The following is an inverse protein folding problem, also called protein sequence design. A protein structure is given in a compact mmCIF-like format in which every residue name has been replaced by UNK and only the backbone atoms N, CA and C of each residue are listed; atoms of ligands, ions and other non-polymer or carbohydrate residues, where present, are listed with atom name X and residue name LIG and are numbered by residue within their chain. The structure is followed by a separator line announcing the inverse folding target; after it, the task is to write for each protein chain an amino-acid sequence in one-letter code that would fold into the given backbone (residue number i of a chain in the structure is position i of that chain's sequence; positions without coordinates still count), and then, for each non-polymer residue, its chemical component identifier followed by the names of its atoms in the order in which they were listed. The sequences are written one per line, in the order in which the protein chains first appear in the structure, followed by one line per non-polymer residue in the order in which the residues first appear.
data_IF_091067683205
#
_entry.id   IF_091067683205
#
_cell.length_a   1.000
_cell.length_b   1.000
_cell.length_c   1.000
_cell.angle_alpha   90.00
_cell.angle_beta   90.00
_cell.angle_gamma   90.00
#
_symmetry.space_group_name_H-M   'P 1'
#
loop_
_entity.id
_entity.type
_entity.pdbx_description
1 polymer ?
#
# COMPACT_ATOMS: atom_id res chain seq x y z
N UNK A 1 13.00 31.25 -27.14
CA UNK A 1 13.79 30.03 -25.87
C UNK A 1 12.24 30.06 -25.30
N UNK A 2 11.84 28.51 -25.55
CA UNK A 2 11.02 28.24 -24.41
C UNK A 2 11.47 27.04 -23.07
N UNK A 3 11.06 27.65 -21.92
CA UNK A 3 11.39 27.35 -20.99
C UNK A 3 10.84 25.55 -20.68
N UNK A 4 12.48 24.91 -20.29
CA UNK A 4 12.48 23.57 -20.28
C UNK A 4 11.75 23.47 -18.74
N UNK A 5 10.01 22.75 -18.96
CA UNK A 5 9.99 22.36 -17.41
C UNK A 5 10.56 21.16 -17.00
N UNK A 6 10.90 21.22 -16.31
CA UNK A 6 11.67 20.13 -14.90
C UNK A 6 10.63 19.20 -14.86
N UNK A 7 10.47 18.49 -14.89
CA UNK A 7 9.43 16.83 -14.38
C UNK A 7 10.39 16.33 -13.50
N UNK A 8 10.16 16.37 -11.69
CA UNK A 8 10.61 15.86 -11.02
C UNK A 8 9.88 14.60 -10.76
N UNK A 9 10.65 13.43 -11.09
CA UNK A 9 9.52 12.67 -10.79
C UNK A 9 10.23 12.15 -9.42
N UNK A 10 9.50 12.25 -8.15
CA UNK A 10 10.25 11.53 -6.86
C UNK A 10 9.60 9.94 -6.85
N UNK A 11 10.66 9.57 -7.05
CA UNK A 11 10.82 7.62 -7.35
C UNK A 11 11.28 8.19 -5.79
N UNK A 12 10.40 7.37 -4.74
CA UNK A 12 10.83 6.56 -3.57
C UNK A 12 11.06 5.33 -3.63
N UNK A 13 12.63 5.00 -3.05
CA UNK A 13 12.46 3.54 -3.03
C UNK A 13 11.63 2.24 -2.49
N UNK A 14 11.50 1.49 -3.41
CA UNK A 14 10.45 0.62 -2.87
C UNK A 14 8.97 1.30 -2.98
N UNK A 15 8.94 2.29 -3.90
CA UNK A 15 7.37 2.71 -4.34
C UNK A 15 6.52 2.60 -5.88
N UNK A 16 7.16 1.40 -6.41
CA UNK A 16 7.09 0.92 -7.66
C UNK A 16 5.46 1.81 -8.30
N UNK A 17 5.77 1.84 -9.47
CA UNK A 17 4.60 2.20 -10.09
C UNK A 17 3.74 1.42 -10.58
N UNK A 18 2.74 1.74 -9.83
CA UNK A 18 1.15 0.47 -10.18
C UNK A 18 1.25 0.95 -11.70
N UNK A 19 0.91 -0.75 -12.10
CA UNK A 19 0.28 -0.66 -13.69
C UNK A 19 -1.23 -1.29 -13.44
N UNK A 20 -1.64 -1.09 -14.85
CA UNK A 20 -2.92 -1.40 -14.97
C UNK A 20 -3.29 -3.07 -14.55
N UNK A 21 -3.98 -3.14 -13.96
CA UNK A 21 -4.31 -4.26 -13.35
C UNK A 21 -4.03 -4.61 -12.19
N UNK A 22 -2.75 -3.95 -11.42
CA UNK A 22 -2.68 -3.89 -10.01
C UNK A 22 -2.81 -3.69 -8.91
N UNK A 23 -3.26 -4.81 -7.96
CA UNK A 23 -4.32 -4.45 -6.87
C UNK A 23 -3.10 -4.08 -5.58
N UNK A 24 -3.63 -3.10 -4.76
CA UNK A 24 -2.94 -2.99 -3.64
C UNK A 24 -3.63 -2.84 -2.42
N UNK A 25 -3.24 -3.39 -1.29
CA UNK A 25 -3.91 -3.30 -0.32
C UNK A 25 -3.54 -2.01 1.01
N UNK A 26 -4.12 -1.03 1.34
CA UNK A 26 -3.70 0.01 1.85
C UNK A 26 -4.54 0.44 3.46
N UNK A 27 -3.74 0.58 4.40
CA UNK A 27 -4.50 0.78 5.77
C UNK A 27 -4.69 1.91 5.62
N UNK A 28 -5.43 2.36 5.96
CA UNK A 28 -6.39 3.65 5.85
C UNK A 28 -6.29 4.74 7.35
N UNK A 29 -6.34 5.88 7.85
CA UNK A 29 -6.61 5.99 8.96
C UNK A 29 -7.78 7.50 8.57
N UNK A 30 -8.84 7.29 9.78
CA UNK A 30 -9.92 8.54 9.68
C UNK A 30 -9.56 9.88 10.27
N UNK A 31 -9.86 10.56 9.77
CA UNK A 31 -9.56 12.18 10.27
C UNK A 31 -10.61 12.59 10.58
N UNK A 32 -10.34 13.69 11.71
CA UNK A 32 -11.89 14.43 12.58
C UNK A 32 -12.40 14.94 11.87
N UNK A 33 -12.26 15.89 10.51
CA UNK A 33 -12.70 16.21 9.49
C UNK A 33 -13.60 15.04 8.39
N UNK A 34 -13.55 13.91 8.76
CA UNK A 34 -13.82 12.89 7.42
C UNK A 34 -12.74 12.54 6.62
N UNK A 35 -10.90 13.12 6.38
CA UNK A 35 -10.94 12.74 5.40
C UNK A 35 -9.74 11.05 6.31
N UNK A 36 -9.44 10.67 5.05
CA UNK A 36 -8.88 9.19 5.21
C UNK A 36 -6.95 9.99 4.82
N UNK A 37 -6.07 9.32 5.60
CA UNK A 37 -4.70 9.23 5.71
C UNK A 37 -4.09 7.66 5.14
N UNK A 38 -3.12 7.40 4.19
CA UNK A 38 -2.73 6.73 4.36
C UNK A 38 -1.57 5.83 5.30
N UNK A 39 -1.91 5.44 6.60
CA UNK A 39 -0.94 4.49 6.95
C UNK A 39 0.27 3.69 6.75
N UNK A 40 1.73 3.98 7.32
CA UNK A 40 2.39 3.58 7.00
C UNK A 40 3.35 3.80 5.32
N UNK A 41 3.34 4.74 5.33
CA UNK A 41 3.65 4.93 3.51
C UNK A 41 3.38 4.20 2.57
N UNK A 42 4.50 3.90 1.50
CA UNK A 42 5.08 2.47 1.03
C UNK A 42 5.43 1.49 1.91
N UNK A 43 5.76 1.35 2.71
CA UNK A 43 6.05 0.40 3.74
C UNK A 43 5.02 -0.88 4.11
N UNK A 44 3.69 0.59 4.23
CA UNK A 44 1.76 -0.09 4.61
C UNK A 44 1.46 -0.52 4.08
N UNK A 45 1.96 -1.07 2.31
CA UNK A 45 1.01 -1.60 1.45
C UNK A 45 1.50 -2.80 1.52
N UNK A 46 0.31 -3.54 0.64
CA UNK A 46 0.64 -5.07 -0.04
C UNK A 46 0.22 -5.07 -1.27
N UNK A 47 0.66 -6.16 -2.50
CA UNK A 47 0.34 -6.32 -3.40
C UNK A 47 -0.71 -7.59 -3.37
N UNK A 48 -1.64 -7.59 -3.96
CA UNK A 48 -2.47 -8.53 -4.17
C UNK A 48 -2.78 -9.47 -5.27
N UNK A 49 -1.93 -10.73 -5.27
CA UNK A 49 -1.87 -11.87 -6.45
C UNK A 49 -3.63 -12.22 -6.92
N UNK A 50 -3.81 -12.78 -8.04
CA UNK A 50 -4.70 -13.60 -8.33
C UNK A 50 -5.63 -14.85 -7.81
N UNK A 51 -4.31 -15.06 -6.78
CA UNK A 51 -4.94 -16.04 -5.98
C UNK A 51 -5.66 -15.66 -4.55
N UNK A 52 -5.87 -13.84 -4.78
CA UNK A 52 -6.28 -13.77 -3.76
C UNK A 52 -5.93 -13.47 -2.13
N UNK A 53 -3.96 -13.08 -2.48
CA UNK A 53 -3.20 -13.48 -1.50
C UNK A 53 -2.74 -12.00 -1.61
N UNK A 54 -2.06 -11.51 -0.08
CA UNK A 54 -1.30 -10.48 -0.07
C UNK A 54 0.08 -10.75 0.36
N UNK A 55 0.82 -9.64 -0.42
CA UNK A 55 2.32 -9.68 -0.17
C UNK A 55 3.08 -8.49 0.06
N UNK A 56 3.77 -8.21 1.25
CA UNK A 56 4.32 -6.72 0.84
C UNK A 56 5.26 -6.12 0.01
N UNK A 57 4.92 -5.30 -0.09
CA UNK A 57 5.40 -4.61 -1.87
C UNK A 57 7.02 -4.23 -1.15
N UNK A 58 7.31 -3.98 0.10
CA UNK A 58 8.49 -4.45 0.60
C UNK A 58 8.77 -5.10 1.51
N UNK A 59 9.05 -6.17 1.16
CA UNK A 59 9.46 -7.21 2.14
C UNK A 59 10.68 -7.00 3.08
N UNK A 60 11.15 -5.99 3.19
CA UNK A 60 12.09 -5.46 4.53
C UNK A 60 11.18 -5.10 5.31
N UNK A 61 10.08 -4.34 4.86
CA UNK A 61 9.38 -3.71 5.57
C UNK A 61 8.85 -4.51 7.22
N UNK A 62 9.23 -4.50 8.68
CA UNK A 62 8.83 -4.84 9.47
C UNK A 62 7.88 -5.09 10.10
N UNK A 63 6.93 -4.35 9.72
CA UNK A 63 5.61 -4.02 10.19
C UNK A 63 4.60 -4.99 9.30
N UNK A 64 4.93 -5.59 7.88
CA UNK A 64 4.38 -6.46 7.15
C UNK A 64 4.88 -7.59 6.90
N UNK A 65 6.01 -8.05 7.64
CA UNK A 65 6.47 -9.38 7.56
C UNK A 65 5.75 -10.55 7.61
N UNK A 66 4.64 -10.67 8.62
CA UNK A 66 3.84 -11.65 9.12
C UNK A 66 2.58 -11.68 7.94
N UNK A 67 2.51 -10.33 7.10
CA UNK A 67 1.22 -11.02 6.18
C UNK A 67 1.53 -11.65 4.99
N UNK A 68 2.72 -11.78 4.39
CA UNK A 68 3.01 -12.53 3.28
C UNK A 68 2.11 -13.58 3.25
N UNK A 69 1.74 -13.44 2.18
CA UNK A 69 0.99 -15.11 1.69
C UNK A 69 -0.46 -15.44 2.47
N UNK A 70 -0.97 -14.58 3.29
CA UNK A 70 -1.85 -14.52 3.73
C UNK A 70 -2.43 -14.54 2.67
N UNK A 71 -4.24 -14.72 3.19
CA UNK A 71 -5.68 -14.37 2.17
C UNK A 71 -5.90 -13.13 2.72
N UNK A 72 -6.46 -12.15 1.52
CA UNK A 72 -7.28 -10.59 2.30
C UNK A 72 -7.84 -10.73 3.06
N UNK A 73 -9.36 -11.48 2.63
CA UNK A 73 -9.84 -11.75 3.43
C UNK A 73 -9.88 -12.30 5.32
N UNK A 74 -8.84 -12.69 5.31
CA UNK A 74 -8.51 -12.70 6.91
C UNK A 74 -7.69 -11.60 7.36
N UNK A 75 -7.02 -10.80 6.82
CA UNK A 75 -6.56 -9.95 6.82
C UNK A 75 -7.66 -8.80 7.43
N UNK A 76 -9.07 -8.45 6.41
CA UNK A 76 -9.92 -8.08 6.54
C UNK A 76 -10.73 -8.25 7.88
N UNK A 77 -11.21 -9.79 8.39
CA UNK A 77 -11.66 -9.76 9.39
C UNK A 77 -10.79 -9.32 10.55
N UNK A 78 -9.53 -9.34 10.56
CA UNK A 78 -8.22 -8.97 11.93
C UNK A 78 -8.94 -7.38 12.20
N UNK A 79 -9.12 -6.34 10.64
CA UNK A 79 -9.11 -4.93 11.02
C UNK A 79 -10.67 -4.83 11.09
N UNK A 80 -12.02 -5.51 11.01
CA UNK A 80 -13.26 -5.16 10.98
C UNK A 80 -13.80 -5.43 12.55
N UNK A 81 -12.95 -6.71 13.51
CA UNK A 81 -12.65 -7.22 14.59
C UNK A 81 -12.14 -6.11 15.53
N UNK A 82 -10.86 -5.65 15.52
CA UNK A 82 -10.51 -4.24 16.36
C UNK A 82 -11.00 -3.36 16.36
N UNK A 83 -12.12 -3.51 17.27
CA UNK A 83 -12.70 -2.01 18.31
C UNK A 83 -12.34 -1.60 19.22
#
# INVERSE_FOLDING_TARGET
MSPTQLHRTVEFEHDTLMQAGDEHVMFLKKATDGTFYVVGGPQGRLSLDKSGKVHPIDPSAPALKNHNGRLLESLVGEVSTAK
#
